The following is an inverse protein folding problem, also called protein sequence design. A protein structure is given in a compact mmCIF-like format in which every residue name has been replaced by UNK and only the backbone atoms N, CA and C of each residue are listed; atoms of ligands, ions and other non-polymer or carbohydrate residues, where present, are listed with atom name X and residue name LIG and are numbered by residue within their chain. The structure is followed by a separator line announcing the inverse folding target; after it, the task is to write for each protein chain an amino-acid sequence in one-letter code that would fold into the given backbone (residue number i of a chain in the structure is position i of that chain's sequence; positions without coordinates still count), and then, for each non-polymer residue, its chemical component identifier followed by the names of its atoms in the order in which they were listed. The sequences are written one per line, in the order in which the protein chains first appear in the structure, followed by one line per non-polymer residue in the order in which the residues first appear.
data_IF_040280013116
#
_entry.id   IF_040280013116
#
_cell.length_a   1.000
_cell.length_b   1.000
_cell.length_c   1.000
_cell.angle_alpha   90.00
_cell.angle_beta   90.00
_cell.angle_gamma   90.00
#
_symmetry.space_group_name_H-M   'P 1'
#
loop_
_entity.id
_entity.type
_entity.pdbx_description
1 polymer ?
#
# COMPACT_ATOMS: atom_id res chain seq x y z
N UNK A 1 9.39 -45.17 -25.65
CA UNK A 1 8.84 -44.16 -25.38
C UNK A 1 8.39 -43.08 -24.37
N UNK A 2 9.69 -42.01 -24.10
CA UNK A 2 9.63 -40.88 -24.43
C UNK A 2 8.23 -40.07 -23.77
N UNK A 3 8.98 -39.14 -22.84
CA UNK A 3 7.64 -37.73 -22.78
C UNK A 3 8.91 -37.03 -22.26
N UNK A 4 9.43 -36.34 -23.00
CA UNK A 4 10.62 -35.47 -22.42
C UNK A 4 9.88 -34.55 -21.58
N UNK A 5 9.77 -33.56 -20.55
CA UNK A 5 9.21 -32.47 -20.04
C UNK A 5 10.02 -31.49 -20.87
N UNK A 6 8.36 -30.64 -21.42
CA UNK A 6 8.88 -29.48 -22.31
C UNK A 6 10.03 -28.39 -21.57
N UNK A 7 11.34 -27.83 -21.81
CA UNK A 7 11.70 -27.11 -21.48
C UNK A 7 11.00 -25.72 -21.06
N UNK A 8 10.59 -25.00 -19.72
CA UNK A 8 9.80 -23.69 -19.98
C UNK A 8 10.97 -22.54 -21.18
N UNK A 9 10.25 -21.53 -21.75
CA UNK A 9 10.90 -21.01 -22.77
C UNK A 9 11.53 -20.07 -21.93
N UNK A 10 12.58 -19.99 -21.66
CA UNK A 10 13.72 -18.74 -21.59
C UNK A 10 12.82 -17.60 -22.08
N UNK A 11 12.59 -16.41 -21.74
CA UNK A 11 12.01 -15.04 -21.29
C UNK A 11 13.43 -14.58 -21.91
N UNK A 12 13.07 -13.87 -23.31
CA UNK A 12 14.40 -13.30 -23.71
C UNK A 12 14.87 -11.90 -22.61
N UNK A 13 16.25 -11.92 -22.41
CA UNK A 13 17.01 -10.61 -21.81
C UNK A 13 16.30 -9.55 -21.93
N UNK A 14 15.62 -8.52 -21.48
CA UNK A 14 15.55 -7.33 -22.02
C UNK A 14 15.93 -6.34 -21.57
N UNK A 15 17.53 -6.33 -22.32
CA UNK A 15 18.45 -5.25 -22.30
C UNK A 15 18.06 -3.98 -21.03
N UNK A 16 18.21 -3.90 -19.80
CA UNK A 16 18.22 -2.99 -19.47
C UNK A 16 19.58 -2.07 -18.90
N UNK A 17 19.25 -0.98 -20.09
CA UNK A 17 20.76 0.18 -19.62
C UNK A 17 21.00 -0.12 -18.73
N UNK A 18 22.37 -0.37 -18.71
CA UNK A 18 23.44 -0.83 -17.59
C UNK A 18 23.94 0.44 -17.09
N UNK A 19 23.37 1.22 -15.77
CA UNK A 19 23.70 2.77 -14.93
C UNK A 19 25.28 2.56 -15.23
N UNK A 20 25.95 3.50 -15.69
CA UNK A 20 27.29 3.85 -16.11
C UNK A 20 28.04 3.12 -14.66
N UNK A 21 27.56 4.33 -13.22
CA UNK A 21 27.89 4.02 -12.25
C UNK A 21 27.30 3.26 -11.05
N UNK A 22 26.88 1.56 -11.16
CA UNK A 22 25.95 0.91 -10.37
C UNK A 22 26.14 0.48 -9.16
N UNK A 23 25.58 0.86 -8.05
CA UNK A 23 25.85 0.94 -6.79
C UNK A 23 26.33 -0.60 -6.58
N UNK A 24 27.71 -0.73 -6.61
CA UNK A 24 28.12 -2.43 -6.69
C UNK A 24 29.09 -2.82 -5.74
N UNK A 25 29.29 -1.38 -4.82
CA UNK A 25 29.43 -1.98 -3.21
C UNK A 25 28.44 -1.65 -1.68
N UNK A 26 29.05 -2.15 -0.72
CA UNK A 26 27.85 -2.28 0.36
C UNK A 26 28.98 -2.05 1.38
N UNK A 27 28.36 -1.15 2.18
CA UNK A 27 29.00 -0.76 3.65
C UNK A 27 28.68 -1.24 4.57
N UNK A 28 28.86 -2.07 5.29
CA UNK A 28 28.41 -3.01 6.76
C UNK A 28 28.70 -2.14 7.85
N UNK A 29 27.72 -1.43 8.83
CA UNK A 29 27.83 -1.02 10.13
C UNK A 29 27.40 -1.92 10.75
N UNK A 30 27.30 -2.60 11.95
CA UNK A 30 27.57 -3.18 13.43
C UNK A 30 26.61 -2.09 14.09
N UNK A 31 25.82 -2.12 14.59
CA UNK A 31 25.21 -1.24 15.54
C UNK A 31 24.57 -1.85 16.69
N UNK A 32 23.85 -1.15 17.67
CA UNK A 32 23.01 -1.61 19.01
C UNK A 32 21.15 -1.70 17.70
N UNK A 33 20.85 -2.56 18.90
CA UNK A 33 19.67 -2.52 18.74
C UNK A 33 18.61 -0.90 18.39
N UNK A 34 18.96 -0.94 19.67
CA UNK A 34 18.78 1.20 20.51
C UNK A 34 18.92 2.26 18.96
N UNK A 35 20.19 1.92 18.89
CA UNK A 35 20.89 2.63 17.53
C UNK A 35 19.75 2.61 16.39
N UNK A 36 19.82 1.31 16.10
CA UNK A 36 19.19 0.67 14.82
C UNK A 36 17.56 0.78 14.66
N UNK A 37 16.69 1.16 16.36
CA UNK A 37 15.59 1.78 16.35
C UNK A 37 15.44 3.55 16.03
N UNK A 38 16.71 3.68 16.66
CA UNK A 38 16.78 5.40 15.98
C UNK A 38 16.86 6.12 15.21
N UNK A 39 17.83 5.14 14.04
CA UNK A 39 18.31 5.66 13.29
C UNK A 39 16.79 4.99 11.74
N UNK A 40 15.94 3.96 12.45
CA UNK A 40 15.10 3.79 11.57
C UNK A 40 13.51 4.64 11.83
N UNK A 41 13.36 5.10 13.04
CA UNK A 41 12.44 6.41 13.19
C UNK A 41 13.03 7.88 12.79
N UNK A 42 14.42 7.91 12.64
CA UNK A 42 14.58 9.57 12.04
C UNK A 42 14.55 9.60 10.30
N UNK A 43 15.12 8.18 9.50
CA UNK A 43 14.53 7.84 8.23
C UNK A 43 13.34 7.93 8.46
N UNK A 44 12.36 7.45 8.90
CA UNK A 44 10.87 7.34 8.89
C UNK A 44 10.02 8.83 9.02
N UNK A 45 10.66 9.51 10.18
CA UNK A 45 10.42 10.95 10.02
C UNK A 45 10.74 11.83 8.69
N UNK A 46 12.20 11.31 8.31
CA UNK A 46 12.41 12.11 6.92
C UNK A 46 12.02 11.30 5.58
N UNK A 47 10.65 10.41 5.72
CA UNK A 47 10.39 10.09 4.80
C UNK A 47 11.41 9.18 4.29
N UNK A 48 12.40 9.17 4.26
CA UNK A 48 13.38 8.17 3.48
C UNK A 48 13.53 6.67 3.99
N UNK A 49 14.02 5.68 2.82
CA UNK A 49 14.41 4.61 3.16
C UNK A 49 15.82 4.74 4.53
N UNK A 50 16.39 4.15 5.33
CA UNK A 50 17.24 4.12 6.30
C UNK A 50 18.57 4.16 5.41
N UNK A 51 18.78 3.88 4.36
CA UNK A 51 20.31 3.69 3.66
C UNK A 51 20.01 4.96 2.51
N UNK A 52 19.10 5.69 2.20
CA UNK A 52 19.00 7.24 1.44
C UNK A 52 19.16 8.11 2.91
N UNK A 53 19.08 8.18 4.15
CA UNK A 53 19.19 8.64 5.14
C UNK A 53 20.55 8.72 5.25
N UNK A 54 20.99 7.62 5.69
CA UNK A 54 22.41 7.79 5.77
C UNK A 54 23.31 8.46 4.39
N UNK A 55 22.70 8.74 3.13
CA UNK A 55 23.29 9.42 2.28
C UNK A 55 23.28 10.77 2.54
N UNK A 56 21.93 11.45 2.68
CA UNK A 56 21.82 12.63 3.26
C UNK A 56 22.42 12.88 4.44
N UNK A 57 23.16 11.87 5.34
CA UNK A 57 24.00 12.69 6.25
C UNK A 57 25.70 12.31 5.85
N UNK A 58 25.97 11.76 4.86
CA UNK A 58 27.09 11.63 4.27
C UNK A 58 27.54 12.26 2.99
N UNK A 59 26.39 12.05 2.02
CA UNK A 59 26.89 12.89 0.81
C UNK A 59 26.24 14.57 0.62
N UNK A 60 25.36 14.54 1.58
CA UNK A 60 24.44 15.77 1.33
C UNK A 60 23.35 15.57 0.86
N UNK A 61 22.87 14.45 0.04
CA UNK A 61 22.63 14.02 -0.94
C UNK A 61 21.47 12.41 -0.82
N UNK A 62 20.27 12.43 -0.92
CA UNK A 62 19.50 11.07 -0.46
C UNK A 62 19.63 10.09 -1.56
N UNK A 63 19.81 10.84 -2.98
CA UNK A 63 20.08 10.14 -4.13
C UNK A 63 18.77 9.82 -4.90
N UNK A 64 18.57 9.48 -6.43
CA UNK A 64 17.96 9.64 -6.81
C UNK A 64 16.52 8.48 -7.10
N UNK A 65 16.58 7.64 -6.08
CA UNK A 65 15.80 6.26 -5.69
C UNK A 65 15.90 6.64 -3.97
N UNK A 66 15.62 7.62 -3.37
CA UNK A 66 15.56 8.01 -1.97
C UNK A 66 14.46 7.50 -1.29
N UNK A 67 13.32 7.33 -2.32
CA UNK A 67 11.77 7.12 -1.28
C UNK A 67 11.61 6.00 -1.15
N UNK A 68 11.01 6.20 0.20
CA UNK A 68 10.54 5.16 1.07
C UNK A 68 9.31 4.49 0.55
N UNK A 69 9.02 3.12 0.04
CA UNK A 69 7.67 2.51 -0.26
C UNK A 69 6.79 3.25 0.69
N UNK A 70 5.66 3.31 -0.45
CA UNK A 70 4.60 4.05 0.65
C UNK A 70 4.51 3.76 1.80
N UNK A 71 3.71 5.34 2.91
CA UNK A 71 3.50 5.21 4.43
C UNK A 71 2.38 4.14 4.89
N UNK A 72 2.35 3.59 5.86
CA UNK A 72 1.34 2.97 6.25
C UNK A 72 -0.18 3.33 6.43
N UNK A 73 -0.08 4.59 6.25
CA UNK A 73 -0.98 5.81 5.51
C UNK A 73 -1.60 5.24 4.53
N UNK A 74 -1.14 4.45 3.64
CA UNK A 74 -1.49 4.11 1.81
C UNK A 74 -1.93 2.35 2.95
N UNK A 75 -2.12 1.50 3.64
CA UNK A 75 -2.41 1.02 3.53
C UNK A 75 -3.84 0.82 4.28
N UNK A 76 -3.98 1.47 4.87
CA UNK A 76 -5.42 2.24 5.91
C UNK A 76 -5.96 3.47 4.55
N UNK A 77 -5.48 4.05 3.97
CA UNK A 77 -6.29 5.08 2.70
C UNK A 77 -6.67 3.31 1.58
N UNK A 78 -5.55 2.56 1.35
CA UNK A 78 -6.32 1.61 0.47
C UNK A 78 -7.57 0.61 1.37
N UNK A 79 -7.58 0.21 2.30
CA UNK A 79 -8.74 -0.46 3.21
C UNK A 79 -9.77 0.76 3.41
N UNK A 80 -9.97 1.52 3.75
CA UNK A 80 -10.70 2.78 3.53
C UNK A 80 -11.06 2.91 2.27
N UNK A 81 -10.37 2.82 0.99
CA UNK A 81 -11.25 2.99 -0.56
C UNK A 81 -12.05 1.76 -0.90
N UNK A 82 -11.40 0.27 -0.27
CA UNK A 82 -12.59 -0.92 -0.24
C UNK A 82 -13.61 -0.39 0.46
N UNK A 83 -14.10 0.05 1.55
CA UNK A 83 -15.00 0.06 1.91
C UNK A 83 -15.99 1.31 1.58
N UNK A 84 -15.15 2.39 0.91
CA UNK A 84 -16.29 3.18 0.05
C UNK A 84 -16.68 2.19 -1.32
N UNK A 85 -16.23 1.82 -1.55
CA UNK A 85 -16.38 0.45 -2.87
C UNK A 85 -17.86 -0.54 -2.41
N UNK A 86 -17.59 -0.75 -1.13
CA UNK A 86 -18.60 -1.61 -1.22
C UNK A 86 -20.21 -0.87 -0.68
N UNK A 87 -19.74 0.44 -0.05
CA UNK A 87 -21.30 1.54 0.46
C UNK A 87 -21.65 1.38 -1.07
N UNK A 88 -20.65 2.58 -2.39
CA UNK A 88 -21.13 2.25 -3.88
C UNK A 88 -22.44 1.07 -4.59
N UNK A 89 -21.50 0.14 -4.19
CA UNK A 89 -22.03 -1.04 -4.54
C UNK A 89 -23.60 -1.46 -4.21
N UNK A 90 -23.88 -1.17 -2.73
CA UNK A 90 -24.79 -1.10 -2.28
C UNK A 90 -25.71 -0.11 -2.44
N UNK A 91 -25.37 1.30 -2.84
CA UNK A 91 -26.33 2.57 -3.44
C UNK A 91 -26.73 2.38 -4.83
N UNK A 92 -25.89 0.98 -5.84
CA UNK A 92 -26.21 0.85 -7.10
C UNK A 92 -27.18 -0.61 -7.35
N UNK A 93 -27.19 -1.33 -5.72
CA UNK A 93 -28.22 -2.50 -5.96
C UNK A 93 -29.36 -1.69 -5.22
N UNK A 94 -29.40 -0.78 -4.74
CA UNK A 94 -30.91 -0.01 -4.44
C UNK A 94 -31.49 0.72 -5.59
N UNK A 95 -31.01 1.46 -6.33
CA UNK A 95 -31.04 2.20 -7.29
C UNK A 95 -30.86 1.67 -8.69
N UNK A 96 -30.76 0.13 -8.69
CA UNK A 96 -31.03 -0.66 -9.85
C UNK A 96 -32.73 -1.79 -8.87
N UNK A 97 -32.92 -1.66 -8.03
CA UNK A 97 -34.30 -2.25 -7.33
C UNK A 97 -35.47 -0.97 -7.66
N UNK A 98 -35.12 -0.06 -7.26
CA UNK A 98 -36.02 1.06 -7.42
C UNK A 98 -35.88 1.51 -9.03
N UNK A 99 -35.21 1.32 -9.95
CA UNK A 99 -35.28 1.45 -11.39
C UNK A 99 -35.73 0.34 -12.30
N UNK A 100 -35.55 -1.23 -11.62
CA UNK A 100 -36.61 -2.12 -12.31
C UNK A 100 -38.01 -2.28 -11.71
N UNK A 101 -37.95 -2.31 -10.47
CA UNK A 101 -39.61 -2.05 -9.69
C UNK A 101 -40.36 -1.31 -9.57
N UNK A 102 -40.30 -0.04 -9.88
CA UNK A 102 -40.51 1.30 -9.40
C UNK A 102 -41.08 1.31 -7.94
N UNK A 103 -40.62 0.34 -7.22
CA UNK A 103 -41.13 0.32 -6.05
C UNK A 103 -39.55 0.92 -5.10
N UNK A 104 -40.20 1.54 -3.94
CA UNK A 104 -39.22 1.80 -2.40
C UNK A 104 -38.18 -0.20 -2.58
N UNK A 105 -36.83 -0.03 -2.61
CA UNK A 105 -35.84 -0.42 -1.39
C UNK A 105 -36.66 -1.37 -0.47
N UNK A 106 -36.46 -2.16 -0.09
CA UNK A 106 -36.60 -3.17 1.22
C UNK A 106 -36.16 -2.76 2.32
N UNK A 107 -36.68 -2.65 3.45
CA UNK A 107 -35.79 -1.84 4.70
C UNK A 107 -34.54 -2.95 5.15
N UNK A 108 -34.60 -3.97 4.85
CA UNK A 108 -33.31 -4.90 4.97
C UNK A 108 -32.30 -4.64 3.59
N UNK A 109 -32.60 -3.87 3.06
CA UNK A 109 -31.04 -3.25 1.81
C UNK A 109 -31.17 -1.86 2.08
N UNK A 110 -32.10 -0.95 3.28
CA UNK A 110 -31.07 0.45 4.07
C UNK A 110 -30.42 -0.41 5.04
N UNK A 111 -30.71 -1.34 5.83
CA UNK A 111 -30.27 -2.17 6.71
C UNK A 111 -28.84 -2.57 6.76
N UNK A 112 -28.84 -3.06 5.53
CA UNK A 112 -27.30 -3.45 5.08
C UNK A 112 -26.88 -2.11 4.51
N UNK A 113 -27.09 -1.14 3.74
CA UNK A 113 -26.26 0.28 3.67
C UNK A 113 -26.15 0.77 4.82
N UNK A 114 -26.94 0.80 5.72
CA UNK A 114 -26.31 1.61 7.05
C UNK A 114 -25.53 1.10 8.00
N UNK A 115 -25.74 -0.33 8.08
CA UNK A 115 -24.17 -1.38 8.43
C UNK A 115 -22.91 -1.22 7.93
N UNK A 116 -22.89 -0.83 6.48
CA UNK A 116 -21.83 -0.62 5.76
C UNK A 116 -21.53 0.59 6.17
N UNK A 117 -22.31 1.80 6.27
CA UNK A 117 -21.74 2.85 6.56
C UNK A 117 -20.78 3.32 8.10
N UNK A 118 -21.68 2.60 9.14
CA UNK A 118 -21.21 2.27 10.54
C UNK A 118 -19.20 1.41 10.69
N UNK A 119 -19.69 0.89 9.95
CA UNK A 119 -18.15 -0.23 9.83
C UNK A 119 -17.13 0.77 8.74
N UNK A 120 -17.69 1.39 8.06
CA UNK A 120 -16.97 2.82 7.46
C UNK A 120 -16.30 3.93 8.25
N UNK A 121 -17.47 4.20 9.16
CA UNK A 121 -16.97 5.07 10.32
C UNK A 121 -16.31 4.77 11.27
N UNK A 122 -16.65 3.38 11.67
CA UNK A 122 -15.47 3.05 12.64
C UNK A 122 -14.30 2.87 12.03
N UNK A 123 -13.87 2.05 10.72
CA UNK A 123 -12.32 2.08 10.30
C UNK A 123 -11.96 3.77 9.72
N UNK A 124 -12.64 4.38 10.02
CA UNK A 124 -12.10 6.12 9.01
C UNK A 124 -11.77 6.55 10.93
N UNK A 125 -12.57 6.48 12.05
CA UNK A 125 -12.24 6.95 13.50
C UNK A 125 -10.69 6.36 13.95
N UNK A 126 -10.93 4.82 13.51
CA UNK A 126 -9.62 3.78 14.20
C UNK A 126 -8.62 4.43 13.37
N UNK A 127 -8.28 4.99 11.95
CA UNK A 127 -7.40 5.31 11.24
C UNK A 127 -6.75 6.82 11.33
N UNK A 128 -7.76 7.58 11.91
CA UNK A 128 -7.23 8.80 12.70
C UNK A 128 -6.77 9.16 13.73
N UNK A 129 -6.85 7.56 15.00
CA UNK A 129 -6.34 7.64 16.09
C UNK A 129 -7.90 8.15 16.89
N UNK A 130 -8.88 8.09 16.67
CA UNK A 130 -9.87 8.49 17.62
C UNK A 130 -11.14 7.75 17.91
N UNK A 131 -10.69 6.32 17.57
CA UNK A 131 -11.58 5.41 18.36
C UNK A 131 -11.48 4.42 19.07
N UNK A 132 -11.46 4.16 19.99
CA UNK A 132 -11.36 3.15 21.30
C UNK A 132 -11.83 1.89 20.68
#
# INVERSE_FOLDING_TARGET
MSEAAAAKPVVPWRGRKRVADPRSAVIHVRCTPANLATYTAAAAQAGLSIGAWFRTLADGTPGPRAVRKPPVEKAELARLLGEIGKLGSNVNQMARVLNTTGEPPEGSDLARARAAIEEMRAAVMKALGRGD
#
